data_IF_543066524456
#
_entry.id   IF_543066524456
#
_cell.length_a   1.000
_cell.length_b   1.000
_cell.length_c   1.000
_cell.angle_alpha   90.00
_cell.angle_beta   90.00
_cell.angle_gamma   90.00
#
_symmetry.space_group_name_H-M   'P 1'
#
loop_
_entity.id
_entity.type
_entity.pdbx_description
1 polymer ?
#
# COMPACT_ATOMS: atom_id res chain seq x y z
N UNK A 1 -8.64 -44.12 25.65
CA UNK A 1 -7.10 -43.47 25.05
C UNK A 1 -7.11 -44.42 23.84
N UNK A 2 -7.30 -44.25 22.39
CA UNK A 2 -6.74 -42.67 21.67
C UNK A 2 -7.48 -42.67 20.24
N UNK A 3 -7.56 -41.06 19.97
CA UNK A 3 -8.26 -41.18 18.72
C UNK A 3 -7.25 -40.54 17.90
N UNK A 4 -6.97 -41.35 16.55
CA UNK A 4 -6.26 -41.19 15.35
C UNK A 4 -6.63 -39.48 15.15
N UNK A 5 -5.23 -39.21 15.45
CA UNK A 5 -4.74 -37.56 14.94
C UNK A 5 -4.65 -37.57 13.49
N UNK A 6 -5.16 -38.07 12.42
CA UNK A 6 -4.65 -38.13 10.84
C UNK A 6 -5.07 -36.82 10.61
N UNK A 7 -4.17 -35.63 11.16
CA UNK A 7 -4.08 -34.03 10.78
C UNK A 7 -4.07 -33.97 9.39
N UNK A 8 -5.35 -33.15 8.22
CA UNK A 8 -5.36 -33.07 7.31
C UNK A 8 -4.07 -32.16 6.41
N UNK A 9 -3.48 -32.99 6.09
CA UNK A 9 -1.80 -32.32 6.16
C UNK A 9 -2.03 -31.56 4.29
N UNK A 10 -2.67 -30.32 4.60
CA UNK A 10 -3.01 -29.21 3.79
C UNK A 10 -2.17 -28.72 3.37
N UNK A 11 -0.32 -29.20 2.30
CA UNK A 11 0.25 -28.63 1.85
C UNK A 11 0.53 -27.34 2.30
N UNK A 12 1.51 -27.42 3.32
CA UNK A 12 2.18 -25.77 3.30
C UNK A 12 3.54 -26.10 2.75
N UNK A 13 2.87 -25.12 1.32
CA UNK A 13 4.14 -24.59 0.88
C UNK A 13 4.03 -22.97 0.94
N UNK A 14 5.13 -22.50 1.20
CA UNK A 14 4.97 -21.01 1.43
C UNK A 14 5.16 -19.84 0.51
N UNK A 15 4.58 -20.31 -0.64
CA UNK A 15 4.99 -19.37 -1.54
C UNK A 15 3.64 -18.92 -2.16
N UNK A 16 2.50 -19.16 -1.62
CA UNK A 16 1.18 -18.64 -2.70
C UNK A 16 -0.31 -18.13 -1.66
N UNK A 17 -0.27 -17.82 -1.15
CA UNK A 17 -1.61 -17.06 -0.15
C UNK A 17 -1.23 -15.64 0.44
N UNK A 18 -0.27 -15.04 -0.12
CA UNK A 18 -0.56 -12.74 -0.25
C UNK A 18 -1.30 -12.84 -0.90
N UNK A 19 -2.10 -11.40 -0.39
CA UNK A 19 -3.16 -10.72 -0.78
C UNK A 19 -2.52 -10.19 -2.53
N UNK A 20 -3.95 -9.75 -2.46
CA UNK A 20 -3.60 -8.60 -4.07
C UNK A 20 -3.08 -7.66 -4.23
N UNK A 21 -3.17 -6.96 -2.56
CA UNK A 21 -2.28 -6.18 -2.30
C UNK A 21 -1.38 -6.03 -2.27
N UNK A 22 -0.64 -7.54 -1.70
CA UNK A 22 1.32 -7.34 -1.93
C UNK A 22 1.42 -7.94 -3.81
N UNK A 23 0.62 -8.03 -4.41
CA UNK A 23 0.86 -8.78 -5.82
C UNK A 23 0.84 -7.59 -6.85
N UNK A 24 1.02 -7.71 -8.55
CA UNK A 24 0.82 -6.56 -8.72
C UNK A 24 -0.33 -6.14 -9.39
N UNK A 25 -1.61 -7.29 -9.19
CA UNK A 25 -2.50 -6.84 -9.80
C UNK A 25 -3.46 -5.84 -8.69
N UNK A 26 -2.86 -5.97 -7.55
CA UNK A 26 -3.34 -4.62 -6.35
C UNK A 26 -2.49 -3.86 -6.46
N UNK A 27 -1.81 -3.53 -7.42
CA UNK A 27 -0.91 -2.09 -7.34
C UNK A 27 -1.29 -0.97 -8.14
N UNK A 28 -1.43 0.27 -8.24
CA UNK A 28 -1.62 1.38 -8.97
C UNK A 28 -0.12 1.56 -9.65
N UNK A 29 -0.50 1.74 -11.15
CA UNK A 29 0.72 2.30 -11.64
C UNK A 29 1.30 3.45 -11.92
N UNK A 30 -0.02 4.48 -10.84
CA UNK A 30 0.28 5.96 -10.89
C UNK A 30 1.47 5.85 -9.22
N UNK A 31 1.41 4.73 -8.54
CA UNK A 31 1.70 4.38 -7.23
C UNK A 31 0.82 3.92 -6.07
N UNK A 32 1.65 3.46 -5.25
CA UNK A 32 0.31 2.62 -3.98
C UNK A 32 -0.27 2.06 -4.50
N UNK A 33 -1.54 1.57 -3.68
CA UNK A 33 -2.53 0.40 -3.64
C UNK A 33 -3.72 1.11 -5.01
N UNK A 34 -4.07 -0.27 -6.07
CA UNK A 34 -5.43 0.45 -6.94
C UNK A 34 -6.19 -0.44 -5.71
N UNK A 35 -7.92 -0.31 -6.27
CA UNK A 35 -9.08 -0.59 -5.29
C UNK A 35 -8.99 -2.22 -5.48
N UNK A 36 -8.66 -2.62 -6.17
CA UNK A 36 -9.07 -4.17 -5.65
C UNK A 36 -7.63 -4.67 -4.50
N UNK A 37 -6.46 -3.94 -4.83
CA UNK A 37 -5.76 -3.93 -3.84
C UNK A 37 -5.86 -3.18 -2.19
N UNK A 38 -6.49 -2.35 -2.07
CA UNK A 38 -7.41 -1.94 -1.18
C UNK A 38 -8.75 -2.76 -0.58
N UNK A 39 -9.13 -3.50 -1.25
CA UNK A 39 -10.46 -4.15 -0.82
C UNK A 39 -9.97 -5.42 -0.37
N UNK A 40 -9.26 -6.29 -1.16
CA UNK A 40 -8.30 -7.20 -0.79
C UNK A 40 -8.00 -6.90 0.68
N UNK A 41 -6.46 -6.19 1.04
CA UNK A 41 -6.23 -5.80 2.45
C UNK A 41 -7.41 -5.40 3.63
N UNK A 42 -8.65 -4.82 2.78
CA UNK A 42 -9.42 -4.56 3.90
C UNK A 42 -9.83 -6.03 4.41
N UNK A 43 -10.75 -6.85 3.45
CA UNK A 43 -11.18 -7.81 3.55
C UNK A 43 -10.35 -8.94 4.18
N UNK A 44 -9.03 -9.47 4.53
CA UNK A 44 -8.33 -10.21 4.97
C UNK A 44 -8.33 -9.53 6.08
N UNK A 45 -7.67 -8.30 6.50
CA UNK A 45 -7.34 -7.18 7.77
C UNK A 45 -9.11 -6.59 8.45
N UNK A 46 -10.22 -7.10 8.40
CA UNK A 46 -11.10 -6.45 9.35
C UNK A 46 -10.69 -5.38 10.60
N UNK A 47 -11.42 -4.14 10.61
CA UNK A 47 -10.65 -3.14 11.25
C UNK A 47 -9.96 -2.28 10.95
N UNK A 48 -9.32 -2.61 9.19
CA UNK A 48 -7.74 -1.95 8.88
C UNK A 48 -8.54 -0.38 8.96
N UNK A 49 -7.55 0.90 9.41
CA UNK A 49 -7.72 1.68 9.04
C UNK A 49 -6.95 2.37 7.96
N UNK A 50 -6.31 1.38 7.10
CA UNK A 50 -5.84 1.98 5.88
C UNK A 50 -6.34 3.43 4.90
N UNK A 51 -5.86 4.17 4.72
CA UNK A 51 -6.15 5.30 3.86
C UNK A 51 -5.39 5.42 2.72
N UNK A 52 -6.12 5.78 1.85
CA UNK A 52 -5.80 5.73 0.24
C UNK A 52 -4.91 7.51 0.01
N UNK A 53 -4.23 7.53 -1.02
CA UNK A 53 -3.66 8.92 -0.87
C UNK A 53 -4.67 10.10 -0.66
N UNK A 54 -4.07 11.27 -0.83
CA UNK A 54 -4.97 12.44 -1.26
C UNK A 54 -4.28 13.11 -2.24
N UNK A 55 -5.16 12.45 -3.35
CA UNK A 55 -4.71 13.24 -5.00
C UNK A 55 -5.45 14.44 -4.74
N UNK A 56 -5.79 15.33 -3.50
CA UNK A 56 -6.50 16.47 -4.19
C UNK A 56 -5.29 17.63 -4.20
N UNK A 57 -5.01 18.71 -5.16
CA UNK A 57 -4.02 19.31 -4.98
C UNK A 57 -4.03 20.31 -3.36
N UNK A 58 -2.48 20.20 -3.06
CA UNK A 58 -2.23 21.13 -1.71
C UNK A 58 -3.35 22.32 -1.84
N UNK A 59 -3.05 23.49 -2.72
CA UNK A 59 -3.24 24.35 -2.90
C UNK A 59 -4.93 24.40 -2.96
N UNK A 60 -5.64 23.34 -2.95
CA UNK A 60 -6.79 23.22 -2.94
C UNK A 60 -7.65 22.57 -1.77
N UNK A 61 -6.35 22.05 -0.65
CA UNK A 61 -6.86 21.88 0.68
C UNK A 61 -7.38 22.75 2.09
N UNK A 62 -8.04 22.73 2.65
CA UNK A 62 -8.43 23.84 3.04
C UNK A 62 -7.03 23.51 4.53
N UNK A 63 -6.60 24.58 5.26
CA UNK A 63 -5.40 23.92 5.65
C UNK A 63 -5.56 24.12 7.64
N UNK A 64 -4.69 22.68 7.91
CA UNK A 64 -5.36 22.58 9.34
C UNK A 64 -6.75 21.65 8.88
N UNK A 65 -6.99 21.03 7.99
CA UNK A 65 -8.13 19.77 7.19
C UNK A 65 -7.15 18.22 8.01
N UNK A 66 -8.38 17.13 7.80
CA UNK A 66 -7.82 15.95 8.15
C UNK A 66 -7.18 15.54 6.95
N UNK A 67 -7.35 16.01 5.72
CA UNK A 67 -6.89 15.53 4.66
C UNK A 67 -5.28 16.49 4.54
N UNK A 68 -5.21 17.09 4.74
CA UNK A 68 -4.13 18.35 4.82
C UNK A 68 -2.73 17.82 5.76
N UNK A 69 -3.38 17.03 7.12
CA UNK A 69 -2.84 16.72 7.77
C UNK A 69 -2.32 15.54 7.66
N UNK A 70 -3.23 14.91 7.19
CA UNK A 70 -2.47 12.89 6.93
C UNK A 70 -1.59 13.19 5.45
N UNK A 71 -1.61 14.27 4.57
CA UNK A 71 -0.41 14.45 3.70
C UNK A 71 0.57 15.04 3.74
N UNK A 72 0.36 15.88 4.89
CA UNK A 72 1.67 16.45 5.73
C UNK A 72 2.76 15.30 6.63
N UNK A 73 1.30 14.49 7.29
CA UNK A 73 2.11 13.43 7.89
C UNK A 73 3.12 12.35 6.81
N UNK A 74 2.20 12.34 6.20
CA UNK A 74 2.96 10.96 4.16
C UNK A 74 4.43 11.54 3.99
N UNK A 75 3.90 12.89 3.37
CA UNK A 75 5.24 14.04 3.11
C UNK A 75 6.65 13.93 4.50
N UNK A 76 6.20 14.29 5.64
CA UNK A 76 7.25 14.20 6.40
C UNK A 76 7.90 12.47 6.59
N UNK A 77 7.18 11.87 6.25
CA UNK A 77 7.48 9.66 6.62
C UNK A 77 8.62 9.98 5.55
N UNK A 78 8.06 10.05 4.42
CA UNK A 78 8.71 9.71 3.48
C UNK A 78 9.59 10.30 2.25
N UNK A 79 9.27 11.65 2.41
CA UNK A 79 10.35 12.50 1.52
C UNK A 79 11.65 12.13 1.98
N UNK A 80 11.92 12.46 3.05
CA UNK A 80 13.18 12.23 3.80
C UNK A 80 13.40 10.58 3.58
N UNK A 81 13.26 9.78 3.37
CA UNK A 81 13.59 8.27 3.16
C UNK A 81 15.01 8.15 1.87
N UNK A 82 15.86 8.10 2.26
CA UNK A 82 17.33 7.71 1.19
C UNK A 82 16.39 6.24 0.31
N UNK A 83 16.79 6.86 -1.33
CA UNK A 83 16.50 6.06 -2.27
C UNK A 83 16.39 6.36 -3.42
N UNK A 84 16.59 5.62 -4.43
CA UNK A 84 16.65 6.03 -5.82
C UNK A 84 15.22 6.69 -5.81
N UNK A 85 15.13 7.83 -6.98
CA UNK A 85 14.05 8.33 -7.66
C UNK A 85 13.65 7.75 -8.69
N UNK A 86 14.57 7.22 -9.57
CA UNK A 86 14.62 6.68 -11.05
C UNK A 86 15.38 5.41 -10.94
N UNK A 87 14.66 4.51 -11.86
CA UNK A 87 15.27 3.49 -12.08
C UNK A 87 16.56 3.87 -13.07
N UNK A 88 17.36 2.35 -13.65
CA UNK A 88 18.55 2.39 -14.41
C UNK A 88 17.69 2.94 -15.67
N UNK A 89 16.31 2.43 -15.85
CA UNK A 89 16.18 2.54 -17.33
C UNK A 89 15.41 3.59 -17.69
N UNK A 90 15.72 4.82 -16.26
CA UNK A 90 15.02 6.21 -16.64
C UNK A 90 13.36 6.44 -15.91
N UNK A 91 12.66 5.23 -15.43
CA UNK A 91 11.13 5.41 -15.35
C UNK A 91 11.65 5.55 -14.00
N UNK A 92 10.40 6.52 -13.27
CA UNK A 92 10.35 6.10 -11.86
C UNK A 92 10.43 5.07 -10.80
N UNK A 93 11.06 5.62 -10.04
CA UNK A 93 10.41 3.91 -8.77
C UNK A 93 9.70 4.28 -8.04
N UNK A 94 9.19 2.72 -7.87
CA UNK A 94 7.46 2.94 -7.06
C UNK A 94 7.36 4.49 -5.55
N UNK A 95 8.96 4.31 -5.13
CA UNK A 95 9.18 5.62 -4.29
C UNK A 95 8.57 7.04 -4.85
N UNK A 96 8.90 7.01 -6.07
CA UNK A 96 8.83 8.43 -6.56
C UNK A 96 7.39 8.19 -6.91
N UNK A 97 6.78 7.32 -7.43
CA UNK A 97 5.46 7.69 -8.06
C UNK A 97 4.41 7.85 -6.69
N UNK A 98 4.36 7.08 -5.45
CA UNK A 98 4.13 7.04 -4.11
C UNK A 98 4.33 8.72 -3.73
N UNK A 99 5.14 9.20 -3.95
CA UNK A 99 5.15 11.07 -3.15
C UNK A 99 4.69 11.64 -4.03
N UNK A 100 4.49 11.17 -5.79
CA UNK A 100 3.45 12.52 -6.80
C UNK A 100 2.37 12.17 -6.55
N UNK A 101 1.95 10.78 -6.36
CA UNK A 101 0.43 10.86 -5.97
C UNK A 101 0.01 11.38 -4.85
N UNK A 102 0.94 11.47 -3.32
CA UNK A 102 0.30 11.87 -2.13
C UNK A 102 0.79 13.76 -2.41
N UNK A 103 1.39 14.09 -3.80
CA UNK A 103 1.18 15.64 -3.95
C UNK A 103 2.75 15.78 -2.85
N UNK A 104 3.61 15.01 -2.57
CA UNK A 104 5.14 15.42 -2.07
C UNK A 104 5.60 15.98 -2.86
#
# INVERSE_FOLDING_TARGET
>A
MAIPITSKIKNCSPAKKTGAWTRKEGQSESGGLNQKGVDDYKRKNPGSKLKTAVTTKPSKLKPGSKAAKRRKSFCARMSGVKGPMKKPNGKPTRKALALRKWNC
#
